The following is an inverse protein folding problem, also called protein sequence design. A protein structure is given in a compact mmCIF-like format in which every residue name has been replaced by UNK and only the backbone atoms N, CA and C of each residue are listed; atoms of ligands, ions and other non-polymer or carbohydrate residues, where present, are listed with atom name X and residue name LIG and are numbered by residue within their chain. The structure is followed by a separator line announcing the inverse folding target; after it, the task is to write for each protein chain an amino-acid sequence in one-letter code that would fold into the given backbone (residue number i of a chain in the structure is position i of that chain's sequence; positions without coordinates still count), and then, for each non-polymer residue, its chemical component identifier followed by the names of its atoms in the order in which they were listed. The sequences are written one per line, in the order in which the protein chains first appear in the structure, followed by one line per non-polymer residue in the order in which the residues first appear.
data_IF_486814503331
#
_entry.id   IF_486814503331
#
_cell.length_a   1.000
_cell.length_b   1.000
_cell.length_c   1.000
_cell.angle_alpha   90.00
_cell.angle_beta   90.00
_cell.angle_gamma   90.00
#
_symmetry.space_group_name_H-M   'P 1'
#
loop_
_entity.id
_entity.type
_entity.pdbx_description
1 polymer ?
#
# COMPACT_ATOMS: atom_id res chain seq x y z
N UNK A 1 -40.41 -87.09 -28.84
CA UNK A 1 -40.17 -86.30 -28.01
C UNK A 1 -38.81 -85.69 -28.42
N UNK A 2 -38.89 -84.37 -27.80
CA UNK A 2 -38.69 -83.53 -27.18
C UNK A 2 -39.64 -82.37 -26.58
N UNK A 3 -39.98 -81.78 -25.56
CA UNK A 3 -40.33 -81.16 -25.15
C UNK A 3 -39.86 -79.47 -24.98
N UNK A 4 -40.38 -78.43 -26.06
CA UNK A 4 -39.88 -77.43 -26.20
C UNK A 4 -40.43 -76.17 -24.87
N UNK A 5 -39.70 -76.49 -23.46
CA UNK A 5 -39.83 -75.39 -22.59
C UNK A 5 -40.03 -74.23 -22.80
N UNK A 6 -41.35 -73.19 -22.81
CA UNK A 6 -41.10 -71.50 -23.18
C UNK A 6 -40.18 -70.93 -21.81
N UNK A 7 -39.33 -70.42 -21.66
CA UNK A 7 -38.29 -69.67 -20.71
C UNK A 7 -39.15 -68.01 -20.75
N UNK A 8 -40.20 -68.24 -19.70
CA UNK A 8 -41.16 -66.85 -19.81
C UNK A 8 -39.89 -65.76 -19.14
N UNK A 9 -39.16 -64.98 -19.76
CA UNK A 9 -38.44 -64.01 -19.11
C UNK A 9 -39.18 -62.85 -18.23
N UNK A 10 -39.16 -63.24 -17.20
CA UNK A 10 -39.66 -62.07 -15.77
C UNK A 10 -38.91 -61.05 -16.04
N UNK A 11 -39.61 -60.24 -16.35
CA UNK A 11 -39.10 -58.67 -16.32
C UNK A 11 -39.09 -58.34 -15.44
N UNK A 12 -38.11 -58.05 -13.95
CA UNK A 12 -38.45 -57.38 -12.88
C UNK A 12 -38.63 -55.96 -13.31
N UNK A 13 -39.39 -55.71 -12.63
CA UNK A 13 -40.01 -54.45 -12.67
C UNK A 13 -38.87 -53.70 -12.10
N UNK A 14 -37.90 -52.42 -12.08
CA UNK A 14 -36.87 -51.98 -11.20
C UNK A 14 -38.54 -51.17 -10.37
N UNK A 15 -38.17 -50.84 -9.30
CA UNK A 15 -39.14 -50.13 -8.51
C UNK A 15 -38.47 -48.42 -8.63
N UNK A 16 -40.01 -48.09 -8.84
CA UNK A 16 -39.85 -46.64 -9.64
C UNK A 16 -39.55 -45.63 -8.24
N UNK A 17 -38.90 -44.80 -8.08
CA UNK A 17 -38.70 -43.48 -7.00
C UNK A 17 -39.96 -43.33 -6.40
N UNK A 18 -40.13 -43.32 -5.12
CA UNK A 18 -41.50 -42.32 -4.71
C UNK A 18 -41.04 -41.28 -4.37
N UNK A 19 -42.30 -40.03 -4.71
CA UNK A 19 -41.88 -38.65 -4.65
C UNK A 19 -41.49 -38.55 -3.30
N UNK A 20 -41.88 -38.97 -2.26
CA UNK A 20 -41.22 -38.80 -0.90
C UNK A 20 -39.81 -38.84 -0.78
N UNK A 21 -39.15 -40.01 -1.72
CA UNK A 21 -37.71 -40.50 -1.54
C UNK A 21 -36.89 -38.96 -2.27
N UNK A 22 -37.70 -38.78 -3.45
CA UNK A 22 -37.09 -37.64 -4.06
C UNK A 22 -37.39 -36.32 -3.77
N UNK A 23 -38.05 -35.84 -2.52
CA UNK A 23 -38.18 -34.90 -1.88
C UNK A 23 -37.18 -34.88 -0.76
N UNK A 24 -37.22 -35.66 -0.06
CA UNK A 24 -36.10 -36.52 1.08
C UNK A 24 -34.31 -36.04 0.37
N UNK A 25 -34.31 -36.98 -0.81
CA UNK A 25 -32.65 -36.41 -1.16
C UNK A 25 -32.87 -34.98 -1.92
N UNK A 26 -33.76 -34.28 -2.63
CA UNK A 26 -33.98 -32.52 -2.66
C UNK A 26 -33.60 -31.53 -1.75
N UNK A 27 -34.14 -32.01 -0.54
CA UNK A 27 -34.30 -31.83 0.81
C UNK A 27 -32.59 -31.69 1.39
N UNK A 28 -31.87 -32.99 1.48
CA UNK A 28 -30.55 -32.93 1.97
C UNK A 28 -29.53 -32.56 0.75
N UNK A 29 -29.81 -32.55 -0.47
CA UNK A 29 -28.80 -31.60 -1.27
C UNK A 29 -28.95 -30.64 -0.95
N UNK A 30 -30.14 -29.73 -1.01
CA UNK A 30 -30.21 -28.34 -0.69
C UNK A 30 -29.28 -28.16 0.77
N UNK A 31 -29.63 -28.61 1.94
CA UNK A 31 -29.22 -28.76 3.17
C UNK A 31 -27.62 -28.84 3.15
N UNK A 32 -26.67 -29.62 2.96
CA UNK A 32 -25.97 -29.51 2.31
C UNK A 32 -24.85 -28.61 0.93
N UNK A 33 -26.03 -28.27 0.03
CA UNK A 33 -24.93 -27.13 -0.79
C UNK A 33 -25.25 -26.39 -0.03
N UNK A 34 -26.04 -25.75 0.95
CA UNK A 34 -26.15 -24.10 2.05
C UNK A 34 -24.69 -23.68 2.52
N UNK A 35 -24.65 -25.33 3.14
CA UNK A 35 -23.33 -25.47 4.34
C UNK A 35 -22.32 -25.67 3.43
N UNK A 36 -21.98 -25.75 2.43
CA UNK A 36 -20.70 -26.20 1.19
C UNK A 36 -20.63 -24.69 0.65
N UNK A 37 -21.62 -24.08 0.66
CA UNK A 37 -21.30 -22.39 -0.37
C UNK A 37 -20.88 -21.19 0.59
N UNK A 38 -21.48 -21.44 1.98
CA UNK A 38 -21.05 -20.53 3.30
C UNK A 38 -19.46 -21.40 3.61
N UNK A 39 -18.91 -22.42 3.51
CA UNK A 39 -17.73 -22.81 3.94
C UNK A 39 -16.63 -22.03 2.99
N UNK A 40 -17.35 -22.08 0.97
CA UNK A 40 -16.50 -21.89 0.55
C UNK A 40 -16.35 -20.53 0.50
N UNK A 41 -16.93 -20.03 0.54
CA UNK A 41 -16.99 -18.35 0.79
C UNK A 41 -16.31 -17.54 1.71
N UNK A 42 -16.00 -18.04 2.75
CA UNK A 42 -14.98 -17.60 4.09
C UNK A 42 -13.67 -18.72 3.42
N UNK A 43 -13.19 -19.40 3.00
CA UNK A 43 -12.32 -19.79 2.80
C UNK A 43 -11.62 -19.19 1.71
N UNK A 44 -12.39 -18.75 0.83
CA UNK A 44 -11.91 -17.98 -0.50
C UNK A 44 -11.31 -16.49 -0.31
N UNK A 45 -12.21 -15.98 1.37
CA UNK A 45 -12.06 -14.79 1.38
C UNK A 45 -10.68 -14.85 1.98
N UNK A 46 -10.22 -15.89 3.06
CA UNK A 46 -9.04 -15.71 3.50
C UNK A 46 -8.07 -16.68 2.98
N UNK A 47 -8.25 -16.82 1.78
CA UNK A 47 -7.19 -17.12 0.50
C UNK A 47 -7.17 -15.64 -0.27
N UNK A 48 -7.78 -14.63 0.19
CA UNK A 48 -7.32 -13.04 -0.70
C UNK A 48 -6.89 -12.85 -0.09
N UNK A 49 -6.74 -12.53 1.36
CA UNK A 49 -6.37 -11.88 2.42
C UNK A 49 -5.23 -12.48 2.38
N UNK A 50 -4.92 -13.75 3.08
CA UNK A 50 -3.39 -14.43 2.65
C UNK A 50 -2.38 -13.79 1.54
N UNK A 51 -3.15 -14.02 0.29
CA UNK A 51 -2.24 -13.80 -0.81
C UNK A 51 -2.07 -12.00 -0.61
N UNK A 52 -2.92 -11.38 -0.25
CA UNK A 52 -2.72 -10.12 -0.22
C UNK A 52 -1.97 -9.41 1.06
N UNK A 53 -1.63 -10.06 1.84
CA UNK A 53 -0.74 -10.53 3.28
C UNK A 53 0.71 -10.73 2.62
N UNK A 54 0.52 -11.34 1.76
CA UNK A 54 2.48 -11.93 1.09
C UNK A 54 2.61 -11.27 -0.05
N UNK A 55 1.64 -10.28 -0.83
CA UNK A 55 2.17 -9.27 -1.57
C UNK A 55 2.58 -8.29 -0.86
N UNK A 56 1.79 -7.93 0.28
CA UNK A 56 2.33 -6.28 1.07
C UNK A 56 3.58 -6.72 1.55
N UNK A 57 4.07 -7.81 2.02
CA UNK A 57 5.06 -8.42 2.72
C UNK A 57 6.13 -8.35 1.63
N UNK A 58 6.05 -9.01 0.33
CA UNK A 58 7.15 -8.82 -0.95
C UNK A 58 7.22 -7.30 -1.02
N UNK A 59 6.28 -6.16 -1.41
CA UNK A 59 6.65 -5.07 -1.65
C UNK A 59 7.37 -4.24 -0.72
N UNK A 60 7.09 -4.80 0.68
CA UNK A 60 7.88 -4.22 1.56
C UNK A 60 9.17 -4.47 1.70
N UNK A 61 9.61 -6.07 1.15
CA UNK A 61 10.93 -6.50 1.32
C UNK A 61 11.70 -5.65 0.01
N UNK A 62 11.24 -5.70 -0.77
CA UNK A 62 11.39 -4.84 -2.09
C UNK A 62 11.89 -3.06 -1.76
N UNK A 63 10.80 -2.95 -0.88
CA UNK A 63 11.33 -1.55 -1.00
C UNK A 63 11.93 -0.89 0.13
N UNK A 64 12.18 -1.21 1.08
CA UNK A 64 12.91 -1.40 1.89
C UNK A 64 14.40 -0.88 2.08
N UNK A 65 15.31 -1.72 1.20
CA UNK A 65 16.68 -1.94 0.96
C UNK A 65 16.64 -0.89 0.13
N UNK A 66 15.68 -0.24 -0.74
CA UNK A 66 16.07 1.36 -1.30
C UNK A 66 15.98 2.14 -0.56
N UNK A 67 14.63 2.55 0.65
CA UNK A 67 14.72 3.54 1.48
C UNK A 67 15.75 3.37 2.42
N UNK A 68 16.35 2.53 2.82
CA UNK A 68 17.39 2.43 3.38
C UNK A 68 18.82 2.81 3.03
N UNK A 69 18.67 2.73 1.83
CA UNK A 69 19.97 3.51 0.53
C UNK A 69 20.27 4.71 0.87
N UNK A 70 18.92 5.64 0.94
CA UNK A 70 18.81 7.16 1.14
C UNK A 70 19.80 7.25 2.60
N UNK A 71 19.73 7.07 3.47
CA UNK A 71 20.19 7.17 4.51
C UNK A 71 22.16 7.22 4.49
N UNK A 72 22.38 6.74 3.50
CA UNK A 72 23.87 6.52 3.21
C UNK A 72 24.24 6.88 2.03
N UNK A 73 23.38 7.72 1.21
CA UNK A 73 23.11 8.09 -0.63
C UNK A 73 23.79 9.58 -0.15
N UNK A 74 25.10 9.59 -1.00
CA UNK A 74 25.45 10.89 -0.98
C UNK A 74 24.90 11.82 -1.82
N UNK A 75 24.60 12.57 -1.27
CA UNK A 75 24.44 14.14 -1.59
C UNK A 75 25.50 14.84 -2.21
N UNK A 76 25.18 16.26 -3.17
CA UNK A 76 26.17 17.53 -3.20
C UNK A 76 26.12 18.24 -2.00
N UNK A 77 27.37 18.44 -1.55
CA UNK A 77 27.10 18.92 -0.38
C UNK A 77 27.45 20.65 -0.77
N UNK A 78 26.35 21.11 0.58
CA UNK A 78 26.18 23.11 0.00
C UNK A 78 27.63 23.42 0.58
N UNK A 79 27.94 24.52 -0.15
CA UNK A 79 29.41 25.11 0.05
C UNK A 79 29.41 26.28 0.60
N UNK A 80 27.87 26.79 0.69
CA UNK A 80 27.70 27.76 1.28
C UNK A 80 26.61 28.15 2.49
N UNK A 81 26.90 28.96 3.55
CA UNK A 81 26.68 28.89 5.32
C UNK A 81 27.02 28.46 6.00
N UNK A 82 26.68 28.41 7.47
CA UNK A 82 27.28 27.48 8.41
C UNK A 82 27.33 26.39 8.67
N UNK A 83 28.13 25.44 9.70
CA UNK A 83 27.65 23.90 9.59
C UNK A 83 26.15 23.17 9.66
N UNK A 84 25.44 24.20 10.35
CA UNK A 84 24.09 23.91 10.74
C UNK A 84 22.96 23.93 9.29
N UNK A 85 23.61 25.10 8.56
CA UNK A 85 22.75 25.58 7.65
C UNK A 85 22.74 24.22 6.24
N UNK A 86 24.92 23.72 6.48
CA UNK A 86 24.91 22.87 5.05
C UNK A 86 24.20 21.43 5.24
N UNK A 87 24.10 21.05 6.98
CA UNK A 87 23.68 20.00 7.24
C UNK A 87 21.91 19.89 6.83
N UNK A 88 21.53 21.11 7.17
CA UNK A 88 19.92 21.26 6.69
C UNK A 88 19.40 20.86 5.58
N UNK A 89 20.75 21.77 4.59
CA UNK A 89 20.88 21.34 2.59
C UNK A 89 21.30 19.83 2.45
N UNK A 90 21.80 19.27 3.26
CA UNK A 90 21.76 18.17 3.21
C UNK A 90 20.53 17.52 3.32
N UNK A 91 20.12 17.05 4.37
CA UNK A 91 18.54 16.82 4.52
C UNK A 91 17.49 17.11 4.02
N UNK A 92 17.38 18.27 3.48
CA UNK A 92 16.56 18.77 2.32
C UNK A 92 16.53 17.99 0.83
N UNK A 93 18.08 18.04 0.31
CA UNK A 93 18.34 16.81 -0.77
C UNK A 93 17.90 15.53 -0.75
N UNK A 94 18.26 14.95 0.31
CA UNK A 94 17.83 13.58 0.76
C UNK A 94 16.49 13.42 0.25
N UNK A 95 15.89 14.44 1.36
CA UNK A 95 13.85 14.49 0.85
C UNK A 95 13.65 14.47 -0.58
N UNK A 96 14.21 15.39 -0.80
CA UNK A 96 14.03 15.38 -2.54
C UNK A 96 14.68 14.54 -2.91
N UNK A 97 15.49 13.53 -3.08
CA UNK A 97 16.22 12.35 -3.57
C UNK A 97 14.84 11.34 -3.54
N UNK A 98 14.58 11.07 -2.29
CA UNK A 98 13.68 10.44 -1.79
C UNK A 98 12.39 10.63 -2.43
N UNK A 99 12.16 11.67 -2.68
CA UNK A 99 10.69 12.21 -3.81
C UNK A 99 10.78 11.80 -4.69
N UNK A 100 11.34 12.28 -5.17
CA UNK A 100 11.45 11.86 -6.65
C UNK A 100 11.80 10.39 -7.04
N UNK A 101 12.61 9.62 -6.44
CA UNK A 101 12.88 8.55 -6.79
C UNK A 101 11.91 6.68 -5.89
N UNK A 102 11.31 8.09 -5.19
CA UNK A 102 10.26 6.63 -4.48
C UNK A 102 8.56 7.55 -4.34
N UNK A 103 8.15 8.53 -5.35
CA UNK A 103 7.05 8.82 -5.51
C UNK A 103 5.97 8.36 -4.73
N UNK A 104 5.09 9.13 -4.62
CA UNK A 104 3.36 8.56 -4.24
C UNK A 104 2.19 9.37 -4.73
N UNK A 105 2.58 10.24 -5.45
CA UNK A 105 1.84 11.23 -6.22
C UNK A 105 2.11 11.55 -7.46
N UNK A 106 1.28 11.96 -8.35
CA UNK A 106 1.16 12.54 -9.65
C UNK A 106 2.63 13.49 -9.62
N UNK A 107 2.33 14.30 -8.36
CA UNK A 107 2.99 15.78 -8.64
C UNK A 107 4.59 15.82 -8.11
N UNK A 108 4.81 14.26 -7.59
CA UNK A 108 6.16 13.47 -7.13
C UNK A 108 6.84 13.27 -8.75
N UNK A 109 5.86 12.89 -9.63
CA UNK A 109 7.11 12.86 -11.02
C UNK A 109 6.98 13.81 -12.29
N UNK A 110 5.98 14.86 -11.51
CA UNK A 110 5.47 16.13 -12.55
C UNK A 110 6.62 17.02 -11.93
N UNK A 111 6.74 17.51 -10.92
CA UNK A 111 7.68 18.62 -10.38
C UNK A 111 9.00 18.66 -10.52
N UNK A 112 9.67 19.85 -10.91
CA UNK A 112 11.38 20.03 -11.02
C UNK A 112 11.79 19.59 -9.35
N UNK A 113 12.72 19.17 -9.49
CA UNK A 113 13.92 19.63 -8.20
C UNK A 113 13.72 20.63 -7.65
N UNK A 114 13.87 20.97 -6.29
CA UNK A 114 13.54 22.23 -5.68
C UNK A 114 15.22 22.63 -5.14
N UNK A 115 15.50 21.28 -4.57
CA UNK A 115 16.63 21.58 -3.66
C UNK A 115 18.14 20.34 -3.99
N UNK A 116 17.96 20.27 -5.43
CA UNK A 116 19.20 19.11 -6.20
C UNK A 116 18.99 20.54 -7.47
N UNK A 117 20.40 20.04 -7.86
CA UNK A 117 20.94 21.26 -9.13
C UNK A 117 20.57 20.33 -10.43
N UNK A 118 20.14 19.55 -10.26
CA UNK A 118 19.55 18.59 -11.64
C UNK A 118 18.18 17.79 -11.25
N UNK A 119 17.75 17.21 -12.46
CA UNK A 119 17.13 16.37 -12.66
C UNK A 119 17.73 14.71 -12.25
N UNK A 120 16.90 14.17 -11.52
CA UNK A 120 17.29 12.81 -11.25
C UNK A 120 16.87 11.55 -12.33
N UNK A 121 17.90 11.11 -13.17
CA UNK A 121 17.75 10.14 -14.32
C UNK A 121 15.93 9.44 -14.12
N UNK A 122 15.97 9.11 -12.55
CA UNK A 122 15.02 7.89 -12.46
C UNK A 122 13.67 8.71 -12.56
N UNK A 123 13.79 9.85 -12.26
CA UNK A 123 12.17 10.87 -12.84
C UNK A 123 12.54 10.88 -14.29
N UNK A 124 13.21 11.08 -14.94
CA UNK A 124 12.66 10.83 -16.48
C UNK A 124 12.22 9.67 -17.07
N UNK A 125 12.87 8.15 -16.32
CA UNK A 125 11.89 7.59 -16.44
C UNK A 125 10.89 7.43 -16.18
N UNK A 126 10.59 7.41 -15.29
CA UNK A 126 8.88 7.24 -14.51
C UNK A 126 8.09 8.43 -15.52
N UNK A 127 8.46 9.55 -16.48
CA UNK A 127 7.33 9.98 -17.31
C UNK A 127 7.98 9.47 -18.44
N UNK A 128 8.82 8.78 -18.81
CA UNK A 128 8.88 7.70 -20.25
C UNK A 128 7.93 6.51 -20.09
N UNK A 129 7.89 5.83 -18.90
CA UNK A 129 7.03 4.83 -18.57
C UNK A 129 5.59 5.35 -18.74
N UNK A 130 5.42 6.44 -17.84
CA UNK A 130 4.06 6.88 -18.39
C UNK A 130 3.55 7.13 -19.69
N UNK A 131 4.09 7.97 -20.36
CA UNK A 131 4.18 7.88 -21.65
C UNK A 131 3.94 7.31 -22.55
N UNK A 132 4.16 6.09 -22.74
CA UNK A 132 4.80 4.56 -23.01
C UNK A 132 3.50 4.03 -22.69
N UNK A 133 2.92 4.16 -21.15
CA UNK A 133 1.66 3.51 -20.57
C UNK A 133 0.62 4.02 -21.32
N UNK A 134 0.47 5.28 -21.32
CA UNK A 134 -0.60 6.16 -21.94
C UNK A 134 -1.12 6.13 -23.45
N UNK A 135 0.21 5.81 -23.79
CA UNK A 135 0.28 6.02 -25.54
C UNK A 135 0.24 7.20 -25.83
N UNK A 136 1.10 8.55 -25.41
CA UNK A 136 1.04 9.54 -25.37
C UNK A 136 1.96 10.03 -26.35
N UNK A 137 1.98 10.98 -26.99
CA UNK A 137 3.46 11.79 -27.78
C UNK A 137 4.17 12.04 -27.16
N UNK A 138 4.21 12.48 -26.17
CA UNK A 138 5.10 13.18 -24.82
C UNK A 138 4.78 13.12 -23.41
N UNK A 139 5.50 13.62 -22.02
CA UNK A 139 4.84 13.62 -21.32
C UNK A 139 4.31 15.14 -20.55
N UNK A 140 4.26 15.79 -21.78
CA UNK A 140 2.86 16.95 -21.58
C UNK A 140 1.69 16.34 -21.86
N UNK A 141 1.69 15.53 -23.03
CA UNK A 141 0.39 15.05 -23.33
C UNK A 141 -0.46 13.69 -22.51
N UNK A 142 0.86 13.19 -22.23
CA UNK A 142 0.57 12.19 -21.11
C UNK A 142 -0.12 12.92 -19.82
N UNK A 143 0.34 13.70 -19.06
CA UNK A 143 -0.19 14.47 -18.35
C UNK A 143 -2.08 14.56 -18.28
N UNK A 144 -2.09 15.08 -19.50
CA UNK A 144 -3.51 15.39 -19.73
C UNK A 144 -4.70 14.31 -19.64
N UNK A 145 -3.93 12.91 -19.98
CA UNK A 145 -4.92 11.56 -19.76
C UNK A 145 -4.37 11.01 -18.42
N UNK A 146 -3.42 11.02 -18.05
CA UNK A 146 -3.11 10.20 -16.68
C UNK A 146 -3.61 11.44 -15.34
N UNK A 147 -4.98 10.48 -14.67
CA UNK A 147 -5.60 10.53 -13.69
C UNK A 147 -4.97 10.66 -11.88
N UNK A 148 -5.63 11.50 -11.05
CA UNK A 148 -5.42 11.44 -9.77
C UNK A 148 -5.89 10.20 -9.04
N UNK A 149 -6.90 9.39 -9.79
CA UNK A 149 -7.84 8.40 -9.22
C UNK A 149 -6.32 7.54 -9.20
N UNK A 150 -6.26 6.62 -8.15
CA UNK A 150 -5.23 5.45 -7.86
C UNK A 150 -3.40 6.07 -8.00
N UNK A 151 -3.04 7.13 -8.07
CA UNK A 151 -1.88 7.59 -8.63
C UNK A 151 -0.87 7.39 -7.45
N UNK A 152 -0.93 6.75 -6.19
CA UNK A 152 -0.04 6.40 -5.27
C UNK A 152 -0.03 4.88 -5.24
N UNK A 153 -1.06 3.73 -6.22
CA UNK A 153 -0.51 2.29 -6.70
C UNK A 153 0.06 2.52 -7.69
N UNK A 154 -0.26 3.68 -8.92
CA UNK A 154 0.84 3.45 -10.04
C UNK A 154 2.10 3.82 -9.83
N UNK A 155 2.00 5.15 -8.90
CA UNK A 155 3.81 5.62 -8.22
C UNK A 155 4.37 4.21 -7.65
N UNK A 156 4.03 3.25 -7.21
CA UNK A 156 3.81 2.23 -6.63
C UNK A 156 4.56 1.38 -7.49
N UNK A 157 3.50 0.47 -8.53
CA UNK A 157 3.99 0.18 -10.09
C UNK A 157 5.66 0.86 -10.82
N UNK A 158 5.62 2.20 -11.06
CA UNK A 158 6.43 2.46 -11.22
C UNK A 158 7.82 1.95 -10.54
N UNK A 159 7.59 2.12 -9.08
CA UNK A 159 8.26 2.09 -8.39
C UNK A 159 9.26 0.82 -8.39
N UNK A 160 8.65 -0.55 -8.19
CA UNK A 160 8.87 -1.90 -8.40
C UNK A 160 9.25 -1.90 -10.04
N UNK A 161 8.81 -1.11 -11.26
CA UNK A 161 8.93 -1.94 -12.02
C UNK A 161 10.61 -1.31 -12.76
N UNK A 162 11.36 -0.19 -11.45
CA UNK A 162 12.38 0.54 -11.52
C UNK A 162 13.35 -0.12 -10.98
N UNK A 163 13.19 -1.32 -10.10
CA UNK A 163 14.01 -2.44 -9.14
C UNK A 163 14.59 -3.48 -10.18
N UNK A 164 16.11 -3.20 -10.21
CA UNK A 164 16.45 -4.51 -10.76
C UNK A 164 17.41 -5.28 -10.23
N UNK A 165 17.32 -6.51 -9.78
CA UNK A 165 17.91 -7.22 -8.90
C UNK A 165 18.79 -8.58 -9.58
N UNK A 166 20.14 -8.52 -10.58
CA UNK A 166 20.28 -8.59 -11.47
C UNK A 166 19.85 -9.11 -12.97
N UNK A 167 19.16 -10.21 -13.17
CA UNK A 167 18.22 -10.28 -14.15
C UNK A 167 16.87 -10.23 -14.19
N UNK A 168 16.55 -9.96 -12.87
CA UNK A 168 14.66 -10.27 -12.62
C UNK A 168 14.44 -8.45 -11.73
N UNK A 169 13.41 -8.41 -12.63
CA UNK A 169 12.85 -7.17 -12.26
C UNK A 169 12.03 -6.74 -11.09
N UNK A 170 11.68 -6.06 -10.41
CA UNK A 170 10.41 -6.03 -9.10
C UNK A 170 9.09 -6.52 -9.80
N UNK A 171 8.50 -6.20 -11.01
CA UNK A 171 7.60 -6.83 -11.64
C UNK A 171 7.54 -8.27 -11.14
N UNK A 172 8.29 -9.03 -12.07
CA UNK A 172 8.64 -10.63 -11.89
C UNK A 172 8.00 -11.05 -10.43
N UNK A 173 8.11 -10.54 -9.88
CA UNK A 173 7.40 -11.51 -8.38
C UNK A 173 5.85 -11.36 -8.18
N UNK A 174 5.11 -10.73 -9.54
CA UNK A 174 3.34 -10.33 -8.94
C UNK A 174 3.17 -10.99 -10.47
N UNK A 175 2.16 -11.62 -10.37
CA UNK A 175 0.92 -12.55 -11.48
C UNK A 175 0.53 -11.15 -12.53
N UNK A 176 0.16 -11.87 -13.82
CA UNK A 176 -0.26 -11.04 -14.46
C UNK A 176 -1.72 -10.30 -13.62
N UNK A 177 -2.54 -11.19 -13.69
CA UNK A 177 -3.42 -10.47 -12.40
C UNK A 177 -3.53 -10.10 -11.35
N UNK A 178 -2.45 -9.54 -10.91
CA UNK A 178 -2.36 -8.59 -9.40
C UNK A 178 -1.27 -7.65 -10.36
N UNK A 179 -1.17 -6.85 -11.87
CA UNK A 179 -1.26 -5.81 -12.22
C UNK A 179 -2.55 -5.73 -13.16
N UNK A 180 -3.12 -4.28 -13.19
CA UNK A 180 -4.17 -4.33 -14.07
C UNK A 180 -3.96 -2.44 -13.97
N UNK A 181 -5.10 -1.77 -15.09
CA UNK A 181 -5.94 -0.22 -15.19
C UNK A 181 -7.04 -0.78 -14.52
N UNK A 182 -7.20 0.49 -13.78
CA UNK A 182 -8.56 0.05 -12.87
C UNK A 182 -9.34 1.43 -13.04
N UNK A 183 -8.67 2.56 -13.51
CA UNK A 183 -9.69 3.86 -13.85
C UNK A 183 -9.39 4.00 -15.35
N UNK A 184 -8.77 3.21 -16.15
CA UNK A 184 -8.67 3.26 -17.51
C UNK A 184 -7.57 4.18 -17.98
N UNK A 185 -6.68 4.87 -17.34
CA UNK A 185 -6.13 6.04 -17.97
C UNK A 185 -4.56 5.58 -18.57
N UNK A 186 -4.45 4.14 -18.46
CA UNK A 186 -3.39 3.66 -19.57
C UNK A 186 -1.96 3.10 -18.72
N UNK A 187 -2.14 3.21 -17.21
CA UNK A 187 -1.17 3.46 -16.38
C UNK A 187 -1.35 2.37 -15.17
N UNK A 188 -0.54 1.37 -15.18
CA UNK A 188 -1.23 0.12 -14.27
C UNK A 188 -0.65 0.45 -13.04
N UNK A 189 -1.68 -0.25 -11.90
CA UNK A 189 -1.55 -0.39 -10.54
C UNK A 189 -1.38 -1.57 -10.32
N UNK A 190 -1.13 -2.01 -9.23
CA UNK A 190 -0.77 -3.17 -8.54
C UNK A 190 -2.05 -3.48 -7.47
N UNK A 191 -2.73 -4.39 -8.16
CA UNK A 191 -4.08 -5.22 -7.29
C UNK A 191 -3.71 -6.17 -6.44
N UNK A 192 -4.94 -5.78 -5.40
CA UNK A 192 -4.60 -7.13 -4.25
C UNK A 192 -5.56 -7.91 -4.45
N UNK A 193 -6.12 -9.26 -3.70
CA UNK A 193 -6.70 -10.28 -3.91
C UNK A 193 -8.11 -9.99 -4.37
N UNK A 194 -8.79 -8.88 -4.00
CA UNK A 194 -10.13 -8.62 -4.48
C UNK A 194 -9.95 -7.04 -5.88
N UNK A 195 -8.87 -7.21 -6.33
CA UNK A 195 -9.12 -6.51 -7.48
C UNK A 195 -8.74 -5.17 -7.06
N UNK A 196 -8.69 -4.69 -6.23
CA UNK A 196 -8.35 -3.15 -5.39
C UNK A 196 -6.53 -2.77 -5.64
N UNK A 197 -6.60 -1.55 -5.44
CA UNK A 197 -5.21 -0.75 -5.72
C UNK A 197 -4.51 -0.67 -4.76
N UNK A 198 -3.43 -1.79 -4.34
CA UNK A 198 -2.54 -1.68 -3.53
C UNK A 198 -1.88 -0.17 -3.35
N UNK A 199 -1.99 0.56 -2.14
CA UNK A 199 -1.52 2.02 -1.90
C UNK A 199 -0.31 2.41 -1.20
N UNK A 200 0.84 3.31 -1.73
CA UNK A 200 2.00 3.28 -1.15
C UNK A 200 2.18 5.13 -0.77
N UNK A 201 2.14 4.78 0.79
CA UNK A 201 2.31 5.75 1.23
C UNK A 201 3.76 6.38 1.72
N UNK A 202 4.58 7.19 0.69
CA UNK A 202 6.69 7.68 1.16
C UNK A 202 6.55 8.11 2.76
N UNK A 203 5.76 8.75 3.20
CA UNK A 203 6.46 9.43 4.21
C UNK A 203 4.33 9.61 5.44
N UNK A 204 4.00 8.40 6.18
CA UNK A 204 2.88 7.88 6.77
C UNK A 204 2.69 9.25 8.16
N UNK A 205 3.13 10.34 8.03
CA UNK A 205 2.80 11.20 9.12
C UNK A 205 2.13 11.47 10.05
N UNK A 206 0.68 10.52 9.85
CA UNK A 206 -0.03 10.61 11.04
C UNK A 206 -0.83 8.94 10.80
N UNK A 207 -0.16 8.22 10.52
CA UNK A 207 -0.16 6.90 10.92
C UNK A 207 1.01 6.24 11.95
N UNK A 208 0.35 5.34 12.90
CA UNK A 208 -0.69 4.85 13.29
C UNK A 208 -1.52 5.93 14.43
N UNK A 209 -1.72 7.29 13.99
CA UNK A 209 -2.10 8.40 15.08
C UNK A 209 -2.74 7.59 16.17
N UNK A 210 -2.16 7.88 17.45
CA UNK A 210 -2.40 7.38 18.46
C UNK A 210 -3.61 7.90 19.15
N UNK A 211 -4.66 8.23 18.46
CA UNK A 211 -5.80 8.39 18.60
C UNK A 211 -6.31 8.37 19.94
N UNK A 212 -6.45 8.82 20.86
CA UNK A 212 -7.56 8.07 22.27
C UNK A 212 -9.16 8.57 21.40
N UNK A 213 -9.65 7.56 21.06
CA UNK A 213 -10.95 7.86 20.83
C UNK A 213 -11.87 8.23 22.16
N UNK A 214 -12.69 8.85 21.91
CA UNK A 214 -13.67 9.35 22.44
C UNK A 214 -14.39 8.75 23.35
N UNK A 215 -14.53 6.92 23.16
CA UNK A 215 -14.65 5.59 23.65
C UNK A 215 -13.49 4.89 24.26
N UNK A 216 -12.44 5.39 24.31
CA UNK A 216 -11.63 5.11 25.58
C UNK A 216 -10.70 3.47 24.84
N UNK A 217 -11.19 3.28 23.24
CA UNK A 217 -10.31 2.02 22.55
C UNK A 217 -9.15 3.00 22.16
N UNK A 218 -7.81 2.48 22.62
CA UNK A 218 -6.75 2.61 22.55
C UNK A 218 -6.98 1.86 20.74
N UNK A 219 -7.00 2.27 19.53
CA UNK A 219 -6.69 1.68 18.32
C UNK A 219 -5.00 1.70 18.53
N UNK A 220 -4.75 0.87 18.81
CA UNK A 220 -3.51 0.64 18.91
C UNK A 220 -2.84 -0.23 17.67
N UNK A 221 -2.94 1.00 16.44
CA UNK A 221 -2.41 0.59 15.09
C UNK A 221 -0.97 0.41 15.92
N UNK A 222 -0.62 -0.70 16.22
CA UNK A 222 1.11 -0.96 16.69
C UNK A 222 1.98 -0.71 15.76
N UNK A 223 2.23 0.59 14.84
CA UNK A 223 3.60 1.00 13.99
C UNK A 223 4.35 0.79 15.54
N UNK A 224 5.41 -0.38 15.61
CA UNK A 224 6.53 0.00 16.53
C UNK A 224 7.67 0.28 15.66
N UNK A 225 7.57 0.19 14.48
CA UNK A 225 8.63 1.20 12.86
C UNK A 225 8.75 2.70 13.36
N UNK A 226 7.49 3.16 13.66
CA UNK A 226 7.26 4.64 14.08
C UNK A 226 7.11 5.46 15.20
N UNK A 227 8.47 5.17 15.68
CA UNK A 227 8.84 5.89 17.14
C UNK A 227 9.08 7.00 17.48
N UNK A 228 8.24 8.02 18.33
CA UNK A 228 8.42 9.28 18.44
C UNK A 228 9.51 9.86 19.38
N UNK A 229 9.82 8.96 20.01
CA UNK A 229 11.56 8.60 20.88
C UNK A 229 12.50 8.38 20.15
N UNK A 230 12.57 8.13 18.92
CA UNK A 230 13.95 7.82 18.14
C UNK A 230 13.68 8.86 17.18
N UNK A 231 15.37 9.20 16.96
CA UNK A 231 15.56 11.12 16.27
C UNK A 231 15.02 10.39 14.83
N UNK A 232 14.62 11.01 13.56
CA UNK A 232 14.80 10.90 12.02
C UNK A 232 16.40 10.38 11.79
N UNK A 233 16.22 9.01 11.10
CA UNK A 233 17.67 9.09 10.50
C UNK A 233 17.88 9.53 9.07
N UNK A 234 16.91 10.28 8.93
CA UNK A 234 17.82 10.79 7.97
C UNK A 234 18.11 12.13 8.34
N UNK A 235 17.99 13.13 9.86
CA UNK A 235 18.40 14.13 10.35
C UNK A 235 18.95 13.59 11.62
N UNK A 236 20.09 12.81 11.64
CA UNK A 236 20.80 12.57 12.99
C UNK A 236 21.09 13.66 13.62
N UNK A 237 21.47 15.16 13.06
CA UNK A 237 21.37 16.28 14.08
C UNK A 237 20.95 17.22 14.31
N UNK A 238 19.58 16.88 14.46
CA UNK A 238 18.07 17.11 14.14
C UNK A 238 18.19 18.65 13.98
N UNK A 239 18.58 19.18 12.82
CA UNK A 239 18.71 20.39 12.70
C UNK A 239 17.57 21.09 11.57
N UNK A 240 16.84 20.45 11.56
CA UNK A 240 15.22 20.58 10.79
C UNK A 240 14.35 20.08 11.79
N UNK A 241 14.25 19.66 13.06
CA UNK A 241 13.16 19.17 13.93
C UNK A 241 13.73 18.65 15.03
N UNK A 242 14.12 19.48 16.19
CA UNK A 242 15.01 18.76 17.13
C UNK A 242 14.08 18.04 18.21
N UNK A 243 14.96 17.78 19.16
CA UNK A 243 14.45 16.80 20.77
C UNK A 243 13.42 18.00 20.93
N UNK A 244 11.92 17.56 21.06
CA UNK A 244 10.73 18.16 22.07
C UNK A 244 10.60 17.57 23.13
N UNK A 245 10.49 18.61 24.33
CA UNK A 245 10.37 18.25 26.05
C UNK A 245 8.55 18.05 25.89
N UNK A 246 7.85 17.39 25.93
CA UNK A 246 6.39 18.27 26.33
C UNK A 246 6.48 18.19 27.89
N UNK A 247 5.61 19.04 28.02
CA UNK A 247 6.04 19.32 29.72
C UNK A 247 4.69 18.37 30.54
N UNK A 248 3.71 17.36 29.93
CA UNK A 248 3.56 16.45 30.91
C UNK A 248 3.74 14.99 30.59
N UNK A 249 5.13 15.14 30.31
CA UNK A 249 5.12 13.47 29.94
C UNK A 249 7.27 13.58 30.19
N UNK A 250 7.80 12.77 31.16
CA UNK A 250 9.03 12.66 31.23
C UNK A 250 9.84 12.21 29.81
N UNK A 251 8.87 11.36 29.06
CA UNK A 251 9.47 10.90 27.89
C UNK A 251 10.06 12.15 26.75
N UNK A 252 11.17 11.64 26.32
CA UNK A 252 11.69 12.32 25.75
C UNK A 252 11.26 12.26 23.94
N UNK A 253 10.72 13.66 23.32
CA UNK A 253 9.86 12.81 22.13
C UNK A 253 11.16 13.76 21.00
N UNK A 254 10.48 13.26 19.71
CA UNK A 254 11.17 14.37 18.58
C UNK A 254 10.04 14.80 17.46
N UNK A 255 10.53 15.86 17.35
CA UNK A 255 9.54 16.71 16.41
C UNK A 255 9.19 15.80 14.82
N UNK A 256 10.52 15.29 14.81
CA UNK A 256 10.84 14.85 13.30
C UNK A 256 11.25 13.32 14.05
N UNK A 257 10.81 12.31 13.71
CA UNK A 257 10.82 10.66 13.82
C UNK A 257 10.69 9.87 12.54
N UNK A 258 11.18 8.41 13.23
CA UNK A 258 11.34 7.51 11.56
C UNK A 258 10.51 7.54 11.17
N UNK A 259 9.96 7.85 9.84
CA UNK A 259 8.93 7.82 8.84
C UNK A 259 9.25 6.25 7.78
N UNK A 260 8.75 5.23 8.55
CA UNK A 260 9.23 4.25 6.75
C UNK A 260 7.39 4.73 6.11
N UNK A 261 7.98 4.08 4.99
CA UNK A 261 6.95 3.92 4.22
C UNK A 261 5.49 2.84 4.53
N UNK A 262 4.62 3.31 3.91
CA UNK A 262 3.00 2.40 4.44
C UNK A 262 3.43 2.05 3.50
N UNK A 263 2.90 0.78 2.92
CA UNK A 263 2.28 -0.23 1.92
C UNK A 263 0.69 -0.47 2.56
N UNK A 264 -0.36 -0.71 1.84
CA UNK A 264 -1.62 -1.19 2.39
C UNK A 264 -3.04 -1.16 1.47
N UNK A 265 -3.67 -2.03 1.85
CA UNK A 265 -4.53 -2.42 1.09
C UNK A 265 -5.69 -2.12 1.76
N UNK A 266 -7.30 -2.23 1.43
CA UNK A 266 -8.43 -1.88 1.56
C UNK A 266 -8.91 -3.37 2.11
N UNK A 267 -8.53 -4.54 2.12
CA UNK A 267 -9.17 -5.66 2.48
C UNK A 267 -10.20 -5.98 1.87
N UNK A 268 -11.10 -6.82 2.83
CA UNK A 268 -12.25 -7.25 2.31
C UNK A 268 -13.63 -6.23 2.40
N UNK A 269 -13.12 -5.40 3.18
CA UNK A 269 -14.83 -4.19 2.83
C UNK A 269 -14.15 -3.22 1.80
N UNK A 270 -13.25 -3.41 0.76
CA UNK A 270 -12.92 -1.86 -0.53
C UNK A 270 -12.01 -0.78 0.57
N UNK A 271 -12.70 -0.51 1.70
CA UNK A 271 -12.55 1.33 2.00
C UNK A 271 -11.05 1.28 2.72
N UNK A 272 -10.45 2.11 2.34
CA UNK A 272 -9.43 2.51 2.59
C UNK A 272 -9.29 3.18 4.13
N UNK A 273 -10.01 3.92 4.33
CA UNK A 273 -10.01 4.74 5.15
C UNK A 273 -9.04 5.70 6.09
N UNK A 274 -7.71 5.76 4.95
CA UNK A 274 -6.43 6.44 5.01
C UNK A 274 -6.44 7.12 4.51
N UNK A 275 -5.52 8.70 4.57
CA UNK A 275 -5.60 10.12 4.13
C UNK A 275 -4.11 9.83 3.60
N UNK A 276 -4.76 9.93 2.35
CA UNK A 276 -3.41 9.97 1.39
C UNK A 276 -3.06 10.81 0.85
N UNK A 277 -3.75 11.96 0.94
CA UNK A 277 -3.45 13.39 0.29
C UNK A 277 -3.88 14.32 0.99
N UNK A 278 -3.45 15.93 1.49
CA UNK A 278 -3.52 16.84 1.98
C UNK A 278 -3.76 17.49 1.40
N UNK A 279 -3.81 17.80 -0.13
CA UNK A 279 -3.99 18.73 -1.20
C UNK A 279 -2.99 20.13 -0.76
N UNK A 280 -1.62 19.21 -0.65
CA UNK A 280 -0.59 19.85 -0.92
C UNK A 280 0.72 19.05 -1.52
N UNK A 281 1.43 19.49 -2.19
CA UNK A 281 2.84 19.21 -2.86
C UNK A 281 3.82 19.07 -2.34
N UNK A 282 4.47 18.25 -1.99
CA UNK A 282 5.39 18.22 -1.17
C UNK A 282 6.56 19.57 -1.43
N UNK A 283 6.81 19.17 -3.24
CA UNK A 283 7.83 20.44 -3.58
C UNK A 283 7.90 21.74 -3.32
N UNK A 284 6.22 22.38 -2.99
CA UNK A 284 5.78 24.00 -2.42
C UNK A 284 5.90 23.83 -1.09
N UNK A 285 6.00 22.86 -0.24
CA UNK A 285 6.35 22.85 1.45
C UNK A 285 7.09 23.95 1.73
N UNK A 286 7.07 24.37 2.72
CA UNK A 286 8.24 24.94 3.68
C UNK A 286 8.67 24.41 5.01
N UNK A 287 9.53 23.92 5.02
CA UNK A 287 10.62 23.48 4.12
C UNK A 287 10.45 22.79 2.83
N UNK A 288 10.84 22.80 1.85
CA UNK A 288 10.56 21.96 0.90
C UNK A 288 10.79 20.03 1.19
N UNK A 289 9.65 19.64 0.52
CA UNK A 289 9.65 17.84 0.93
C UNK A 289 9.53 17.83 2.42
N UNK A 290 9.01 18.66 2.86
CA UNK A 290 8.72 18.30 4.41
C UNK A 290 7.50 17.04 4.70
N UNK A 291 8.11 16.15 5.39
CA UNK A 291 7.17 14.88 5.55
C UNK A 291 6.07 14.97 6.63
N UNK A 292 6.55 16.48 7.68
CA UNK A 292 5.90 16.04 8.96
C UNK A 292 4.75 17.58 8.66
N UNK A 293 4.54 17.49 7.42
CA UNK A 293 3.29 18.85 7.32
C UNK A 293 1.71 18.45 8.19
N UNK A 294 1.24 19.15 8.31
CA UNK A 294 0.12 19.41 8.79
C UNK A 294 -0.96 20.40 8.36
N UNK A 295 -2.07 19.96 7.70
CA UNK A 295 -3.30 21.20 7.18
C UNK A 295 -3.77 21.47 8.47
N UNK A 296 -3.78 23.06 8.58
CA UNK A 296 -5.23 23.28 9.63
C UNK A 296 -6.43 23.05 9.40
N UNK A 297 -6.90 21.85 10.62
CA UNK A 297 -8.34 21.61 10.37
C UNK A 297 -8.83 20.96 12.24
N UNK A 298 -9.95 20.51 11.69
CA UNK A 298 -10.65 20.06 13.12
C UNK A 298 -11.15 18.75 13.04
N UNK A 299 -10.60 18.20 13.24
CA UNK A 299 -9.36 17.68 13.29
C UNK A 299 -8.02 18.26 12.38
N UNK A 300 -6.87 18.19 12.55
CA UNK A 300 -6.32 18.34 12.06
C UNK A 300 -5.81 17.32 11.00
N UNK A 301 -5.12 18.04 9.61
CA UNK A 301 -5.02 16.87 9.18
C UNK A 301 -3.16 16.22 8.51
N UNK A 302 -3.21 15.06 8.36
CA UNK A 302 -2.21 14.27 7.94
C UNK A 302 -2.10 13.30 6.79
N UNK A 303 -1.31 13.32 6.26
CA UNK A 303 -0.86 12.03 5.73
C UNK A 303 -0.45 10.85 6.25
N UNK A 304 -1.66 9.99 6.00
CA UNK A 304 -1.56 8.32 6.78
C UNK A 304 -2.50 8.63 8.19
N UNK A 305 -2.96 9.50 8.44
CA UNK A 305 -3.79 9.66 9.22
C UNK A 305 -5.25 8.73 9.04
N UNK A 306 -5.92 8.19 9.96
CA UNK A 306 -7.64 7.56 9.68
C UNK A 306 -8.42 8.76 9.75
N UNK A 307 -9.33 8.65 8.06
CA UNK A 307 -10.35 9.57 8.00
C UNK A 307 -10.95 9.65 9.23
N UNK A 308 -11.82 8.38 9.02
CA UNK A 308 -12.70 8.74 10.44
C UNK A 308 -12.55 7.18 11.07
N UNK A 309 -13.13 7.74 12.66
CA UNK A 309 -13.00 6.86 13.50
C UNK A 309 -14.36 5.39 13.36
N UNK A 310 -15.24 5.61 12.48
CA UNK A 310 -16.42 4.48 12.45
C UNK A 310 -15.71 2.85 12.65
N UNK A 311 -14.21 2.69 12.42
CA UNK A 311 -13.22 1.04 12.18
C UNK A 311 -13.18 0.23 11.31
N UNK A 312 -13.46 0.82 9.81
CA UNK A 312 -13.65 0.59 8.89
C UNK A 312 -11.95 0.32 8.53
N UNK A 313 -11.17 1.14 8.85
CA UNK A 313 -9.50 0.61 8.55
C UNK A 313 -9.06 -0.22 9.67
N UNK A 314 -9.70 -0.92 9.92
CA UNK A 314 -9.43 -2.11 11.16
C UNK A 314 -9.35 -3.44 10.09
N UNK A 315 -9.86 -4.18 9.37
CA UNK A 315 -9.65 -4.96 8.21
C UNK A 315 -8.34 -4.77 7.26
N UNK A 316 -8.40 -3.52 7.17
CA UNK A 316 -7.10 -2.80 6.44
C UNK A 316 -5.22 -4.10 6.82
N UNK A 317 -5.06 -4.29 5.74
CA UNK A 317 -3.62 -5.05 5.74
C UNK A 317 -2.33 -4.12 5.41
N UNK A 318 -1.68 -4.10 6.16
CA UNK A 318 -0.55 -2.91 6.51
C UNK A 318 0.50 -3.94 6.56
N UNK A 319 2.08 -3.54 5.81
CA UNK A 319 3.44 -3.70 5.86
C UNK A 319 3.88 -3.49 7.51
N UNK A 320 3.26 -2.42 8.22
CA UNK A 320 3.48 -1.52 9.65
C UNK A 320 3.20 -2.89 10.31
N UNK A 321 1.76 -3.71 10.43
CA UNK A 321 1.55 -4.73 11.10
C UNK A 321 2.22 -6.02 10.95
N UNK A 322 2.31 -6.09 9.74
CA UNK A 322 2.84 -7.81 9.41
C UNK A 322 3.58 -7.65 9.71
N UNK A 323 4.94 -6.51 9.89
CA UNK A 323 6.29 -6.98 9.62
C UNK A 323 6.59 -7.37 11.38
N UNK A 324 5.80 -7.07 12.24
CA UNK A 324 5.73 -7.18 13.57
C UNK A 324 5.89 -8.14 14.03
N UNK A 325 4.31 -8.55 13.34
CA UNK A 325 4.07 -10.25 13.82
C UNK A 325 5.07 -11.50 12.97
N UNK A 326 6.32 -11.18 12.17
CA UNK A 326 7.10 -11.58 11.81
C UNK A 326 8.77 -12.09 11.90
N UNK A 327 8.71 -11.59 13.87
CA UNK A 327 9.37 -11.84 14.68
C UNK A 327 8.87 -12.99 15.67
N UNK A 328 7.21 -13.07 15.77
CA UNK A 328 6.90 -14.57 16.23
C UNK A 328 6.52 -15.62 15.75
N UNK A 329 7.87 -16.25 15.28
CA UNK A 329 7.91 -17.48 15.63
C UNK A 329 9.09 -18.21 15.79
#
# INVERSE_FOLDING_TARGET
MPITARQFAIRLTRPAFTLVELLVVMGVLAMLSSLVLVGLSSAAEQARANRTRSQVQKIHELLMPRWEEYRYRRVQASKSGNVRARQTARVDRIREMMRIEMPDRMSDVIDAPVSLNSTPALQLRYQRAVTNATGAANFTAAQSIWTSDHESSECLYMILASIQSGETNGLDFFKPSEIGDTDDDGVPEILDGWGQPILFIRWPFGYPEIATSTSGERRNGLSQLMDNTSPDPFDPLGVRGGRTTTSTSPRIEYAHFPLYPLIFSAGPDGLYNIQVDIGQDYSTTTPPNNPYMEVSGTPPQRVGQIADTSGEELDNITNHVLVIAGNSQ
#
